data_IF_901427855797
#
_entry.id   IF_901427855797
#
_cell.length_a   1.000
_cell.length_b   1.000
_cell.length_c   1.000
_cell.angle_alpha   90.00
_cell.angle_beta   90.00
_cell.angle_gamma   90.00
#
_symmetry.space_group_name_H-M   'P 1'
#
loop_
_entity.id
_entity.type
_entity.pdbx_description
1 polymer ?
#
# COMPACT_ATOMS: atom_id res chain seq x y z
N UNK A 1 1.59 -6.59 5.24
CA UNK A 1 1.77 -6.05 4.30
C UNK A 1 1.51 -4.99 3.83
N UNK A 2 2.65 -3.76 3.96
CA UNK A 2 2.15 -2.55 3.72
C UNK A 2 1.07 -2.23 2.42
N UNK A 3 -0.15 -1.84 3.10
CA UNK A 3 -1.36 -1.27 1.85
C UNK A 3 -0.90 0.13 1.51
N UNK A 4 -2.08 0.82 0.86
CA UNK A 4 -1.80 1.83 0.51
C UNK A 4 -1.60 3.07 1.58
N UNK A 5 -2.32 3.05 2.68
CA UNK A 5 -2.03 3.85 3.82
C UNK A 5 -0.52 3.67 3.91
N UNK A 6 0.31 2.58 4.43
CA UNK A 6 1.62 2.68 4.88
C UNK A 6 2.47 3.15 3.80
N UNK A 7 1.75 2.82 2.24
CA UNK A 7 2.98 3.58 1.62
C UNK A 7 2.69 5.05 1.46
N UNK A 8 1.77 5.60 1.21
CA UNK A 8 1.69 6.71 1.65
C UNK A 8 2.25 7.64 2.76
N UNK A 9 2.17 7.39 3.35
CA UNK A 9 2.85 7.37 5.18
C UNK A 9 4.54 7.13 5.04
N UNK A 10 4.88 5.99 4.18
CA UNK A 10 6.07 6.09 3.66
C UNK A 10 6.70 7.21 2.55
N UNK A 11 5.83 7.48 1.44
CA UNK A 11 5.93 8.80 0.59
C UNK A 11 6.52 9.48 1.48
N UNK A 12 5.30 10.29 2.12
CA UNK A 12 5.39 11.42 3.14
C UNK A 12 6.37 11.40 3.49
N UNK A 13 7.22 10.65 4.55
CA UNK A 13 8.17 10.53 5.29
C UNK A 13 9.59 10.90 5.01
N UNK A 14 9.35 10.52 3.10
CA UNK A 14 10.89 10.44 3.16
C UNK A 14 11.17 11.53 1.83
N UNK A 15 9.21 12.04 1.26
CA UNK A 15 9.49 13.14 0.24
C UNK A 15 10.56 14.63 0.76
N UNK A 16 10.37 14.99 2.33
CA UNK A 16 11.29 16.21 2.35
C UNK A 16 12.77 16.07 2.07
N UNK A 17 13.31 15.04 2.30
CA UNK A 17 14.75 14.75 2.54
C UNK A 17 15.41 14.00 0.91
N UNK A 18 13.97 13.62 -0.07
CA UNK A 18 14.51 13.69 -1.38
C UNK A 18 14.10 14.60 -2.16
N UNK A 19 13.06 15.31 -2.28
CA UNK A 19 12.65 16.44 -3.18
C UNK A 19 13.34 17.33 -3.25
N UNK A 20 14.16 17.44 -4.72
CA UNK A 20 14.71 18.38 -5.19
C UNK A 20 16.21 18.13 -4.93
N UNK A 21 16.90 16.84 -4.60
CA UNK A 21 18.17 16.67 -3.79
C UNK A 21 18.84 15.37 -5.14
N UNK A 22 20.08 16.06 -5.41
CA UNK A 22 20.33 14.84 -6.36
C UNK A 22 20.95 13.63 -5.75
N UNK A 23 21.01 12.45 -6.41
CA UNK A 23 21.59 10.95 -5.99
C UNK A 23 22.95 11.22 -5.79
N UNK A 24 23.72 10.72 -5.33
CA UNK A 24 25.53 10.95 -5.35
C UNK A 24 25.95 9.15 -5.25
N UNK A 25 25.01 8.22 -4.72
CA UNK A 25 25.17 7.15 -5.50
C UNK A 25 24.10 6.09 -5.08
N UNK A 26 24.33 4.91 -5.90
CA UNK A 26 23.36 4.14 -5.38
C UNK A 26 24.40 2.81 -4.93
N UNK A 27 24.05 1.91 -3.90
CA UNK A 27 25.05 0.79 -3.77
C UNK A 27 23.27 -0.34 -3.41
N UNK A 28 23.97 -1.54 -4.14
CA UNK A 28 23.41 -2.54 -4.00
C UNK A 28 24.23 -3.58 -3.47
N UNK A 29 23.92 -4.03 -2.26
CA UNK A 29 24.56 -5.27 -1.60
C UNK A 29 23.80 -6.31 -1.53
N UNK A 30 22.39 -6.56 -1.84
CA UNK A 30 21.90 -7.86 -2.59
C UNK A 30 20.97 -7.18 -3.27
N UNK A 31 20.87 -7.59 -4.71
CA UNK A 31 20.06 -7.14 -5.82
C UNK A 31 18.69 -8.27 -5.86
N UNK A 32 18.94 -9.64 -5.12
CA UNK A 32 17.58 -10.72 -4.97
C UNK A 32 16.80 -10.12 -4.41
N UNK A 33 15.89 -9.32 -4.70
CA UNK A 33 14.76 -9.10 -4.16
C UNK A 33 13.49 -9.80 -5.03
N UNK A 34 12.16 -9.89 -5.18
CA UNK A 34 11.11 -10.23 -5.51
C UNK A 34 11.51 -10.09 -7.54
N UNK A 35 12.22 -9.25 -8.19
CA UNK A 35 12.88 -8.97 -9.29
C UNK A 35 14.36 -8.27 -8.76
N UNK A 36 15.04 -9.14 -9.33
CA UNK A 36 16.19 -8.60 -9.40
C UNK A 36 16.55 -6.91 -9.87
N UNK A 37 16.88 -6.23 -8.72
CA UNK A 37 17.71 -5.03 -8.68
C UNK A 37 18.22 -4.72 -10.39
N UNK A 38 17.42 -4.15 -11.39
CA UNK A 38 18.33 -3.71 -12.50
C UNK A 38 19.99 -2.85 -12.74
N UNK A 39 20.74 -3.63 -13.38
CA UNK A 39 21.96 -2.64 -13.63
C UNK A 39 21.74 -1.03 -13.35
N UNK A 40 20.74 -0.79 -14.79
CA UNK A 40 19.67 0.97 -14.71
C UNK A 40 19.86 1.78 -13.97
N UNK A 41 19.54 0.74 -12.65
CA UNK A 41 19.26 1.45 -11.36
C UNK A 41 20.20 2.36 -10.89
N UNK A 42 21.57 2.42 -11.46
CA UNK A 42 22.69 3.37 -11.52
C UNK A 42 23.03 4.32 -12.35
N UNK A 43 21.52 4.59 -13.13
CA UNK A 43 21.51 5.51 -13.91
C UNK A 43 20.90 7.07 -13.45
N UNK A 44 20.40 6.38 -11.87
CA UNK A 44 19.78 7.31 -11.33
C UNK A 44 20.87 8.55 -10.43
N UNK A 45 22.18 7.92 -10.36
CA UNK A 45 22.94 8.98 -9.95
C UNK A 45 23.60 9.40 -10.91
N UNK A 46 23.57 10.91 -9.82
CA UNK A 46 23.51 12.54 -10.70
C UNK A 46 22.42 12.90 -10.78
N UNK A 47 21.34 12.36 -10.85
CA UNK A 47 19.87 13.21 -11.40
C UNK A 47 19.43 13.21 -10.06
N UNK A 48 18.40 14.33 -10.46
CA UNK A 48 17.96 15.05 -9.01
C UNK A 48 16.37 14.56 -9.15
N UNK A 49 16.15 14.30 -8.30
CA UNK A 49 14.60 13.68 -7.71
C UNK A 49 13.99 14.91 -7.54
N UNK A 50 13.06 15.26 -8.63
CA UNK A 50 11.88 16.69 -8.51
C UNK A 50 11.04 16.12 -7.67
N UNK A 51 10.44 14.78 -7.85
CA UNK A 51 8.69 14.41 -6.72
C UNK A 51 9.10 12.56 -6.58
N UNK A 52 8.87 12.73 -5.32
CA UNK A 52 8.02 11.68 -4.95
C UNK A 52 6.95 11.41 -4.62
N UNK A 53 6.04 10.77 -5.88
CA UNK A 53 4.89 10.06 -5.51
C UNK A 53 4.36 8.66 -5.25
N UNK A 54 2.93 8.39 -5.58
CA UNK A 54 3.25 6.61 -5.11
C UNK A 54 1.71 6.72 -6.51
N UNK A 55 1.77 5.49 -6.84
CA UNK A 55 1.08 4.70 -7.36
C UNK A 55 0.53 3.37 -7.11
N UNK A 56 -0.63 3.52 -6.40
CA UNK A 56 -1.51 1.93 -5.87
C UNK A 56 0.14 1.43 -4.22
N UNK A 57 0.74 0.96 -4.63
CA UNK A 57 1.61 0.56 -3.38
C UNK A 57 2.80 0.62 -3.98
N UNK A 58 3.18 1.23 -4.35
CA UNK A 58 4.42 1.83 -5.42
C UNK A 58 4.61 3.13 -5.48
N UNK A 59 6.04 3.12 -4.72
CA UNK A 59 6.86 4.82 -4.84
C UNK A 59 7.21 4.94 -5.68
N UNK A 60 7.58 6.23 -6.16
CA UNK A 60 8.11 6.49 -7.25
C UNK A 60 8.99 7.73 -7.47
N UNK A 61 10.21 7.86 -7.22
CA UNK A 61 11.31 8.81 -7.52
C UNK A 61 11.27 8.88 -8.83
N UNK A 62 10.58 10.05 -8.73
CA UNK A 62 10.83 10.83 -10.36
C UNK A 62 12.20 11.72 -10.40
N UNK A 63 12.54 11.55 -11.84
CA UNK A 63 13.90 12.39 -11.93
C UNK A 63 13.51 13.09 -13.83
N UNK A 64 14.52 13.35 -14.47
CA UNK A 64 14.59 13.96 -15.51
C UNK A 64 14.62 12.97 -16.75
N UNK A 65 14.97 11.92 -16.29
CA UNK A 65 15.31 10.77 -17.28
C UNK A 65 14.85 9.51 -16.94
N UNK A 66 14.20 9.39 -15.96
CA UNK A 66 13.33 7.85 -15.64
C UNK A 66 12.86 8.65 -14.07
N UNK A 67 12.35 6.96 -13.82
CA UNK A 67 11.85 6.83 -12.34
C UNK A 67 11.91 5.50 -12.03
N UNK A 68 12.65 5.79 -10.74
CA UNK A 68 12.87 4.54 -9.78
C UNK A 68 11.41 4.08 -9.19
N UNK A 69 11.06 3.08 -9.52
CA UNK A 69 9.77 2.11 -9.58
C UNK A 69 10.14 1.26 -7.97
N UNK A 70 9.68 1.61 -6.84
CA UNK A 70 10.04 0.83 -5.08
C UNK A 70 8.53 0.47 -4.72
N UNK A 71 8.81 -1.14 -3.90
CA UNK A 71 7.20 -2.09 -4.00
C UNK A 71 7.97 -2.40 -2.89
N UNK A 72 7.49 -1.54 -1.23
CA UNK A 72 7.91 -2.44 -0.07
C UNK A 72 7.23 -4.50 0.01
N UNK A 73 7.14 -4.71 -1.06
CA UNK A 73 6.61 -6.33 -0.13
C UNK A 73 5.56 -6.26 0.64
N UNK A 74 6.03 -7.28 1.49
CA UNK A 74 5.22 -7.70 2.21
C UNK A 74 6.06 -7.03 4.09
N UNK A 75 7.66 -6.90 4.05
CA UNK A 75 8.66 -6.70 5.00
C UNK A 75 9.08 -5.57 5.02
N UNK A 76 9.14 -5.10 3.88
CA UNK A 76 10.20 -4.06 3.16
C UNK A 76 10.11 -2.50 4.41
N UNK A 77 10.88 -2.14 3.95
CA UNK A 77 10.80 -0.56 4.98
C UNK A 77 11.67 0.11 4.71
N UNK A 78 11.82 1.76 4.44
CA UNK A 78 12.37 2.83 4.21
C UNK A 78 12.92 3.81 5.24
N UNK A 79 14.24 3.71 5.66
CA UNK A 79 14.39 4.83 6.37
C UNK A 79 15.58 5.74 5.95
N UNK A 80 15.92 7.42 5.83
CA UNK A 80 16.35 7.97 5.76
C UNK A 80 17.25 8.33 6.99
N UNK A 81 18.93 8.18 6.69
CA UNK A 81 19.73 8.00 7.47
C UNK A 81 20.94 8.67 7.21
N UNK A 82 22.08 9.42 8.28
CA UNK A 82 23.15 9.53 7.31
C UNK A 82 23.99 9.07 6.57
N UNK A 83 24.73 9.58 5.76
CA UNK A 83 25.81 8.66 5.09
C UNK A 83 26.63 8.37 5.73
N UNK A 84 27.13 7.03 5.75
CA UNK A 84 28.15 6.49 6.50
C UNK A 84 27.55 5.30 7.73
N UNK A 85 25.85 5.81 8.07
CA UNK A 85 25.60 4.54 8.87
C UNK A 85 25.82 2.90 8.21
N UNK A 86 26.33 2.29 9.33
CA UNK A 86 26.23 1.09 9.00
C UNK A 86 25.30 0.07 8.80
N UNK A 87 25.40 -0.44 7.92
CA UNK A 87 24.37 -1.47 7.14
C UNK A 87 24.22 -2.06 8.05
N UNK A 88 22.62 -2.90 8.77
CA UNK A 88 22.22 -3.84 9.18
C UNK A 88 21.99 -4.90 8.12
N UNK A 89 21.47 -6.82 8.88
CA UNK A 89 21.11 -7.46 8.09
C UNK A 89 19.99 -6.88 7.55
N UNK A 90 19.61 -7.38 6.20
CA UNK A 90 18.84 -7.06 5.43
C UNK A 90 18.55 -5.48 4.74
N UNK A 91 19.48 -4.72 4.95
CA UNK A 91 19.62 -3.70 4.39
C UNK A 91 20.33 -4.02 2.84
N UNK A 92 19.43 -4.11 1.92
CA UNK A 92 19.90 -4.63 0.64
C UNK A 92 20.33 -3.33 -0.69
N UNK A 93 19.34 -2.18 -0.25
CA UNK A 93 20.30 -1.05 -1.01
C UNK A 93 20.02 0.63 -0.20
N UNK A 94 21.28 1.39 -0.39
CA UNK A 94 21.12 2.46 -0.31
C UNK A 94 21.40 3.36 -1.59
N UNK A 95 20.30 4.56 -1.24
CA UNK A 95 20.28 5.92 -2.25
C UNK A 95 20.91 6.93 -1.83
N UNK A 96 22.25 6.95 -1.44
CA UNK A 96 22.87 8.75 -1.04
C UNK A 96 22.31 9.60 -2.07
N UNK A 97 22.29 10.68 -0.98
CA UNK A 97 21.81 12.37 -1.29
C UNK A 97 22.96 12.83 -1.34
N UNK A 98 23.03 14.05 -1.78
CA UNK A 98 23.41 15.64 -1.95
C UNK A 98 23.90 16.32 -0.54
N UNK A 99 22.76 16.12 0.31
CA UNK A 99 21.91 16.54 1.60
C UNK A 99 22.83 15.70 2.65
N UNK A 100 23.63 14.62 2.80
CA UNK A 100 24.46 13.91 3.88
C UNK A 100 23.40 13.10 4.38
N UNK A 101 22.34 12.41 3.56
CA UNK A 101 21.68 10.97 3.77
C UNK A 101 21.43 10.52 2.83
N UNK A 102 20.77 9.11 3.14
CA UNK A 102 20.34 8.20 2.28
C UNK A 102 19.29 7.79 2.80
N UNK A 103 18.53 7.06 1.05
CA UNK A 103 17.14 6.46 1.42
C UNK A 103 18.25 4.78 1.43
N UNK A 104 17.06 4.15 2.71
CA UNK A 104 17.57 2.33 2.77
C UNK A 104 16.61 1.90 2.79
N UNK A 105 17.00 0.94 1.66
CA UNK A 105 15.86 -0.29 1.90
C UNK A 105 16.24 -1.57 1.97
N UNK A 106 15.36 -1.37 3.13
CA UNK A 106 15.42 -2.73 4.68
C UNK A 106 14.53 -3.92 3.85
N UNK A 107 14.70 -5.44 3.53
CA UNK A 107 13.33 -6.27 3.40
C UNK A 107 13.65 -7.29 3.75
N UNK A 108 13.84 -7.92 4.64
CA UNK A 108 14.03 -9.92 5.35
C UNK A 108 13.69 -10.85 4.45
N UNK A 109 11.97 -10.00 3.94
CA UNK A 109 11.27 -11.28 3.05
C UNK A 109 11.66 -11.21 2.01
N UNK A 110 12.44 -10.05 0.72
CA UNK A 110 12.61 -10.15 -0.24
C UNK A 110 11.13 -10.19 -1.00
N UNK A 111 10.64 -9.69 -0.48
CA UNK A 111 9.19 -9.34 -1.46
C UNK A 111 8.69 -8.27 -2.14
N UNK A 112 9.68 -6.80 -1.77
CA UNK A 112 9.74 -6.09 -2.17
C UNK A 112 10.96 -5.69 -3.80
N UNK A 113 10.73 -4.57 -4.17
CA UNK A 113 11.05 -4.68 -5.62
C UNK A 113 11.99 -2.87 -5.49
N UNK A 114 13.00 -2.88 -6.51
CA UNK A 114 13.18 -1.45 -6.85
C UNK A 114 13.82 -1.85 -8.47
N UNK A 115 13.20 -1.00 -9.08
CA UNK A 115 13.19 -1.30 -10.91
C UNK A 115 13.41 0.17 -10.98
N UNK A 116 13.97 0.02 -12.44
CA UNK A 116 14.15 1.61 -13.18
C UNK A 116 13.52 1.22 -14.63
N UNK A 117 13.15 2.54 -14.95
CA UNK A 117 12.58 2.98 -16.12
C UNK A 117 12.80 4.30 -16.95
N UNK A 118 12.98 4.41 -17.99
CA UNK A 118 12.99 5.82 -19.08
C UNK A 118 12.03 6.48 -19.36
N UNK A 119 10.63 4.99 -19.46
CA UNK A 119 9.47 5.33 -20.00
C UNK A 119 8.82 5.92 -19.10
N UNK A 120 7.57 6.64 -19.19
CA UNK A 120 6.58 7.18 -17.89
C UNK A 120 6.19 6.08 -17.54
N UNK A 121 6.17 6.59 -15.87
CA UNK A 121 5.92 5.22 -15.27
C UNK A 121 4.94 4.23 -15.11
N UNK A 122 3.92 5.61 -15.84
CA UNK A 122 2.45 4.71 -15.93
C UNK A 122 2.31 3.80 -17.70
N UNK A 123 3.59 3.73 -18.12
CA UNK A 123 3.55 2.92 -19.13
C UNK A 123 3.74 1.78 -18.64
N UNK A 124 4.55 1.37 -17.48
CA UNK A 124 5.28 0.39 -16.58
C UNK A 124 4.59 -1.03 -16.75
N UNK A 125 4.64 -2.05 -17.23
CA UNK A 125 3.78 -3.07 -17.11
C UNK A 125 3.45 -3.30 -15.84
N UNK A 126 4.30 -3.34 -14.71
CA UNK A 126 3.75 -3.54 -13.43
C UNK A 126 2.35 -2.16 -13.14
N UNK A 127 2.21 -1.01 -13.48
CA UNK A 127 1.21 0.06 -13.64
C UNK A 127 0.41 0.22 -14.42
N UNK A 128 0.79 -0.09 -15.85
CA UNK A 128 -0.56 0.34 -16.92
C UNK A 128 -1.96 0.03 -16.63
N UNK A 129 -2.04 -1.50 -16.05
CA UNK A 129 -2.90 -2.33 -15.82
C UNK A 129 -4.08 -2.03 -14.70
N UNK A 130 -3.13 -1.13 -13.76
CA UNK A 130 -4.07 -0.55 -12.73
C UNK A 130 -5.27 0.18 -12.61
N UNK A 131 -6.54 -0.26 -11.58
CA UNK A 131 -7.57 0.42 -11.77
C UNK A 131 -7.11 1.65 -10.98
N UNK A 132 -8.58 2.51 -10.62
CA UNK A 132 -8.14 3.93 -10.11
C UNK A 132 -7.87 3.66 -8.69
N UNK A 133 -7.52 5.04 -7.95
CA UNK A 133 -6.90 5.53 -7.13
C UNK A 133 -8.31 5.79 -6.05
N UNK A 134 -8.16 4.64 -4.74
CA UNK A 134 -9.37 4.86 -4.60
C UNK A 134 -9.79 6.23 -3.20
N UNK A 135 -8.89 7.15 -3.39
CA UNK A 135 -8.94 8.33 -2.87
C UNK A 135 -9.20 9.73 -4.16
N UNK A 136 -9.59 9.56 -5.05
CA UNK A 136 -9.70 10.12 -6.41
C UNK A 136 -10.67 10.37 -6.55
N UNK A 137 -11.36 10.93 -7.77
CA UNK A 137 -12.59 11.30 -8.38
C UNK A 137 -13.18 9.95 -9.35
N UNK A 138 -12.05 9.44 -9.85
CA UNK A 138 -12.14 8.29 -10.73
C UNK A 138 -12.46 6.88 -10.00
N UNK A 139 -12.37 7.11 -8.56
CA UNK A 139 -13.03 5.85 -8.08
C UNK A 139 -14.52 6.32 -7.22
N UNK A 140 -15.33 5.78 -7.78
CA UNK A 140 -16.90 6.17 -7.38
C UNK A 140 -17.98 5.70 -7.40
N UNK A 141 -19.39 5.56 -6.94
CA UNK A 141 -20.24 4.80 -6.74
C UNK A 141 -20.52 4.07 -8.27
N UNK A 142 -20.99 4.70 -8.75
CA UNK A 142 -21.45 4.19 -10.48
C UNK A 142 -20.18 3.58 -11.39
N UNK A 143 -18.68 3.48 -11.43
CA UNK A 143 -17.54 2.99 -11.63
C UNK A 143 -17.90 2.04 -10.72
N UNK A 144 -18.02 1.51 -9.54
CA UNK A 144 -17.62 0.30 -8.65
C UNK A 144 -19.30 -0.64 -9.17
N UNK A 145 -20.54 -0.07 -9.18
CA UNK A 145 -21.29 -0.71 -10.31
C UNK A 145 -20.86 -1.18 -11.13
N UNK A 146 -20.48 -0.63 -12.54
CA UNK A 146 -20.21 -0.62 -13.61
C UNK A 146 -19.33 -2.07 -13.36
N UNK A 147 -18.29 -2.31 -12.96
CA UNK A 147 -17.22 -3.25 -12.63
C UNK A 147 -17.74 -4.15 -11.86
N UNK A 148 -18.74 -4.35 -11.07
CA UNK A 148 -19.10 -5.33 -10.10
C UNK A 148 -20.73 -6.55 -11.20
N UNK A 149 -21.08 -5.24 -12.14
CA UNK A 149 -22.25 -5.73 -12.76
C UNK A 149 -21.74 -7.18 -13.53
N UNK A 150 -22.46 -8.34 -13.06
CA UNK A 150 -22.74 -9.46 -13.33
C UNK A 150 -21.39 -10.46 -12.48
N UNK A 151 -21.00 -9.80 -11.85
CA UNK A 151 -19.70 -10.30 -10.64
C UNK A 151 -20.45 -11.69 -9.80
N UNK A 152 -19.93 -12.90 -9.88
CA UNK A 152 -19.92 -13.94 -8.87
C UNK A 152 -19.07 -14.06 -7.86
N UNK A 153 -18.21 -13.10 -8.11
CA UNK A 153 -17.15 -12.87 -7.13
C UNK A 153 -17.26 -12.67 -5.92
N UNK A 154 -17.16 -13.05 -4.47
CA UNK A 154 -16.85 -12.22 -3.14
C UNK A 154 -16.60 -11.12 -3.27
N UNK A 155 -17.50 -10.09 -2.74
CA UNK A 155 -17.04 -8.57 -2.61
C UNK A 155 -15.77 -8.35 -2.20
N UNK A 156 -15.50 -8.99 -1.25
CA UNK A 156 -13.54 -8.64 -0.59
C UNK A 156 -12.98 -9.16 -1.26
N UNK A 157 -12.81 -10.19 -2.36
CA UNK A 157 -11.75 -10.38 -3.62
C UNK A 157 -12.30 -9.40 -4.49
N UNK A 158 -13.20 -9.45 -5.18
CA UNK A 158 -13.27 -8.43 -5.75
C UNK A 158 -12.77 -6.58 -5.91
N UNK A 159 -12.63 -6.26 -4.30
CA UNK A 159 -11.92 -5.22 -3.75
C UNK A 159 -10.69 -5.33 -3.45
N UNK A 160 -10.38 -6.36 -3.51
CA UNK A 160 -8.89 -6.74 -3.24
C UNK A 160 -7.78 -6.79 -5.02
N UNK A 161 -8.56 -6.87 -5.96
CA UNK A 161 -8.25 -7.32 -7.25
C UNK A 161 -7.41 -5.30 -7.65
N UNK A 162 -6.46 -5.24 -7.87
CA UNK A 162 -5.90 -4.38 -8.11
C UNK A 162 -6.56 -3.36 -9.87
N UNK A 163 -6.94 -4.42 -10.48
CA UNK A 163 -7.52 -3.65 -11.69
C UNK A 163 -9.36 -2.87 -11.23
N UNK A 164 -9.41 -3.77 -10.48
CA UNK A 164 -10.65 -2.93 -9.82
C UNK A 164 -10.71 -1.41 -9.02
N UNK A 165 -9.87 -1.68 -7.87
CA UNK A 165 -9.40 -0.46 -7.21
C UNK A 165 -7.90 -0.75 -6.84
N UNK A 166 -6.99 0.36 -6.64
CA UNK A 166 -5.94 0.41 -6.33
C UNK A 166 -5.46 -0.09 -5.16
N UNK A 167 -4.62 -0.25 -3.43
CA UNK A 167 -4.31 -0.30 -2.77
C UNK A 167 -5.08 -0.67 -1.61
N UNK A 168 -6.24 -0.90 -1.84
CA UNK A 168 -7.23 -1.72 -0.72
C UNK A 168 -6.38 -3.23 -0.46
N UNK A 169 -6.23 -3.49 0.32
CA UNK A 169 -5.02 -4.78 0.89
C UNK A 169 -6.32 -5.61 1.59
N UNK A 170 -5.98 -6.60 2.66
CA UNK A 170 -6.83 -7.73 3.77
C UNK A 170 -7.44 -6.80 4.42
N UNK A 171 -6.69 -5.68 5.48
CA UNK A 171 -6.67 -4.94 6.46
C UNK A 171 -7.96 -4.30 5.90
N UNK A 172 -7.64 -3.27 5.23
CA UNK A 172 -8.79 -1.95 4.68
C UNK A 172 -9.96 -2.89 4.16
N UNK A 173 -9.92 -3.66 3.28
CA UNK A 173 -10.94 -4.46 2.84
C UNK A 173 -11.82 -4.95 3.99
N UNK A 174 -11.52 -5.31 5.13
CA UNK A 174 -12.26 -6.07 5.91
C UNK A 174 -12.87 -4.83 6.57
N UNK A 175 -12.05 -3.88 7.08
CA UNK A 175 -12.55 -2.65 7.50
C UNK A 175 -13.63 -1.74 6.93
N UNK A 176 -13.48 -1.55 5.62
CA UNK A 176 -14.50 -1.04 4.61
C UNK A 176 -15.68 -1.73 4.86
N UNK A 177 -15.92 -3.15 4.04
CA UNK A 177 -17.17 -4.04 4.48
C UNK A 177 -17.83 -3.54 5.86
N UNK A 178 -16.81 -3.86 7.12
CA UNK A 178 -18.05 -4.06 8.37
C UNK A 178 -17.93 -2.68 8.03
N UNK A 179 -17.59 -1.35 7.67
CA UNK A 179 -18.30 0.20 7.56
C UNK A 179 -19.60 0.39 7.14
N UNK A 180 -19.44 -0.30 5.78
CA UNK A 180 -20.50 -0.02 4.77
C UNK A 180 -21.79 -1.52 5.36
N UNK A 181 -21.45 -2.35 6.61
CA UNK A 181 -22.10 -3.47 7.02
C UNK A 181 -22.41 -4.78 5.48
N UNK A 182 -21.34 -4.56 4.85
CA UNK A 182 -21.45 -6.04 3.91
C UNK A 182 -20.71 -7.04 4.10
N UNK A 183 -21.43 -7.77 3.83
CA UNK A 183 -20.83 -9.36 4.33
C UNK A 183 -19.95 -9.34 3.02
N UNK A 184 -18.73 -10.00 3.68
CA UNK A 184 -17.50 -10.57 2.95
C UNK A 184 -17.63 -11.32 1.61
N UNK A 185 -18.57 -12.46 1.82
CA UNK A 185 -18.94 -13.54 0.33
C UNK A 185 -20.12 -12.75 -0.20
N UNK A 186 -20.37 -12.18 -0.15
CA UNK A 186 -21.70 -11.29 -0.94
C UNK A 186 -21.24 -11.39 -2.49
N UNK A 187 -21.75 -12.20 -3.18
CA UNK A 187 -21.22 -11.37 -4.53
C UNK A 187 -21.50 -9.83 -5.34
N UNK A 188 -20.56 -9.47 -5.41
CA UNK A 188 -20.17 -8.38 -5.98
C UNK A 188 -21.36 -7.72 -6.43
N UNK A 189 -21.94 -8.23 -7.98
CA UNK A 189 -23.08 -7.98 -8.53
C UNK A 189 -24.61 -8.04 -8.00
N UNK A 190 -24.12 -8.73 -6.85
CA UNK A 190 -25.54 -8.73 -5.98
C UNK A 190 -25.88 -7.57 -4.86
N UNK A 191 -24.95 -6.42 -5.12
CA UNK A 191 -25.12 -5.20 -4.01
C UNK A 191 -25.90 -4.66 -4.43
N UNK A 192 -26.58 -4.01 -4.23
CA UNK A 192 -27.40 -2.86 -4.78
C UNK A 192 -26.54 -1.41 -4.88
N UNK A 193 -27.25 -0.77 -5.79
CA UNK A 193 -26.32 0.52 -5.89
C UNK A 193 -25.86 1.41 -5.17
N UNK A 194 -27.10 1.52 -4.05
CA UNK A 194 -26.95 2.25 -2.79
C UNK A 194 -25.75 2.03 -1.88
N UNK A 195 -25.58 0.78 -1.62
CA UNK A 195 -25.27 -0.35 -0.44
C UNK A 195 -23.34 -0.31 -1.31
N UNK A 196 -23.69 -0.09 -2.74
CA UNK A 196 -22.20 -0.10 -3.55
C UNK A 196 -21.51 1.99 -3.05
N UNK A 197 -22.71 2.34 -3.00
CA UNK A 197 -21.90 4.08 -2.77
C UNK A 197 -21.66 3.76 -1.56
N UNK A 198 -22.61 3.32 -0.44
CA UNK A 198 -21.83 3.29 0.83
C UNK A 198 -20.70 3.24 0.88
N UNK A 199 -20.34 1.85 0.37
CA UNK A 199 -18.94 0.87 0.26
C UNK A 199 -17.87 2.17 -0.18
N UNK A 200 -18.14 2.57 -1.22
CA UNK A 200 -17.30 3.61 -1.65
C UNK A 200 -16.72 4.65 -0.78
N UNK A 201 -17.88 5.15 -0.27
CA UNK A 201 -17.50 6.11 0.60
C UNK A 201 -17.03 5.93 2.20
N UNK A 202 -17.29 4.54 2.40
CA UNK A 202 -16.38 3.46 3.61
C UNK A 202 -14.98 3.61 3.40
N UNK A 203 -14.60 3.21 2.31
CA UNK A 203 -13.13 2.85 1.40
C UNK A 203 -12.35 3.95 1.69
N UNK A 204 -12.97 5.21 0.91
CA UNK A 204 -12.39 6.18 1.29
C UNK A 204 -12.07 7.37 2.23
N UNK A 205 -13.20 6.94 3.34
CA UNK A 205 -13.04 7.27 4.67
C UNK A 205 -11.95 6.38 5.62
N UNK A 206 -12.17 5.23 5.53
CA UNK A 206 -11.08 4.35 6.32
C UNK A 206 -9.99 4.40 6.12
N UNK A 207 -9.49 4.53 4.52
CA UNK A 207 -8.08 5.06 4.10
C UNK A 207 -7.57 6.10 4.42
N UNK A 208 -8.20 7.25 4.30
CA UNK A 208 -8.21 8.58 4.69
C UNK A 208 -7.54 8.36 6.23
N UNK A 209 -8.82 8.37 6.83
CA UNK A 209 -7.90 7.99 8.38
C UNK A 209 -7.11 7.35 9.05
N UNK A 210 -6.90 6.35 8.28
CA UNK A 210 -5.24 5.42 8.46
C UNK A 210 -4.10 5.95 7.71
N UNK A 211 -4.28 7.28 6.95
CA UNK A 211 -3.05 7.84 6.26
C UNK A 211 -3.05 9.01 7.63
N UNK A 212 -4.02 9.21 7.81
CA UNK A 212 -3.99 10.88 8.65
C UNK A 212 -3.48 10.15 10.54
N UNK A 213 -3.07 8.78 10.54
CA UNK A 213 -3.23 8.43 11.95
C UNK A 213 -1.80 7.58 11.77
N UNK A 214 -0.88 7.53 10.67
CA UNK A 214 0.82 7.09 9.86
C UNK A 214 -0.07 5.67 9.88
N UNK A 215 -0.66 4.83 9.16
CA UNK A 215 -0.82 4.01 9.16
C UNK A 215 -1.11 2.87 10.14
N UNK A 216 -1.25 1.65 9.83
CA UNK A 216 -1.26 0.17 10.98
C UNK A 216 0.35 0.13 11.35
N UNK A 217 0.86 -0.30 12.37
CA UNK A 217 2.06 -0.50 13.16
C UNK A 217 1.70 -2.72 13.00
N UNK A 218 2.06 -3.22 11.67
CA UNK A 218 2.07 -4.28 11.36
C UNK A 218 3.59 -4.36 12.50
N UNK A 219 3.69 -5.86 12.75
CA UNK A 219 5.07 -6.46 13.21
C UNK A 219 6.43 -6.45 12.23
N UNK A 220 6.26 -5.52 10.81
CA UNK A 220 7.30 -6.06 10.12
C UNK A 220 7.08 -4.54 9.40
N UNK A 221 6.53 -3.79 9.48
CA UNK A 221 6.50 -2.03 9.05
C UNK A 221 6.52 -1.23 9.77
N UNK A 222 7.57 0.03 10.10
CA UNK A 222 7.85 1.27 10.81
C UNK A 222 7.51 2.29 9.88
N UNK A 223 7.36 3.64 10.22
CA UNK A 223 7.23 4.69 9.06
C UNK A 223 8.65 5.21 8.73
N UNK A 224 8.82 5.91 7.72
CA UNK A 224 10.64 5.98 7.49
C UNK A 224 11.45 7.25 8.66
N UNK A 225 10.58 7.57 9.36
CA UNK A 225 11.03 8.24 10.40
C UNK A 225 11.41 7.03 12.21
N UNK A 226 10.78 5.95 12.18
CA UNK A 226 11.16 5.06 13.03
C UNK A 226 9.54 5.14 13.92
N UNK A 227 8.89 5.53 13.76
CA UNK A 227 7.72 6.04 14.06
C UNK A 227 6.81 4.87 14.22
N UNK A 228 5.87 4.43 15.20
CA UNK A 228 4.99 3.24 15.02
C UNK A 228 3.43 3.88 14.32
N UNK A 229 2.88 3.76 13.56
CA UNK A 229 1.54 3.73 13.13
C UNK A 229 0.45 3.69 14.38
N UNK A 230 -0.67 4.27 14.20
CA UNK A 230 -1.60 4.53 15.49
C UNK A 230 -2.76 3.94 15.20
N UNK A 231 -2.89 3.74 13.87
CA UNK A 231 -4.20 2.82 13.07
C UNK A 231 -4.68 1.75 13.99
N UNK A 232 -4.07 0.68 14.23
CA UNK A 232 -3.89 -0.49 14.79
C UNK A 232 -4.95 -0.19 15.88
N UNK A 233 -5.26 0.44 16.45
CA UNK A 233 -5.75 0.86 17.75
C UNK A 233 -7.69 1.12 17.58
N UNK A 234 -7.79 1.48 16.03
CA UNK A 234 -9.40 2.02 15.77
C UNK A 234 -9.52 0.49 14.63
N UNK A 235 -8.87 -0.31 14.65
CA UNK A 235 -9.52 -1.66 13.99
C UNK A 235 -10.85 -2.33 14.71
N UNK A 236 -11.74 -2.43 13.37
CA UNK A 236 -13.28 -2.69 14.40
C UNK A 236 -13.42 -3.82 14.16
N UNK A 237 -12.57 -4.94 12.99
CA UNK A 237 -12.74 -6.51 12.85
C UNK A 237 -11.42 -7.07 12.09
N UNK A 238 -10.36 -6.39 11.63
CA UNK A 238 -9.41 -7.30 11.50
C UNK A 238 -8.16 -7.25 12.43
N UNK A 239 -8.29 -8.67 12.41
CA UNK A 239 -6.82 -9.34 13.61
C UNK A 239 -8.12 -9.61 14.89
N UNK A 240 -9.16 -9.36 14.64
CA UNK A 240 -9.97 -9.50 15.98
C UNK A 240 -10.69 -10.78 16.39
N UNK A 241 -10.79 -11.78 14.95
CA UNK A 241 -11.63 -13.08 15.31
C UNK A 241 -11.98 -13.78 16.96
N UNK A 242 -12.68 -14.04 16.87
CA UNK A 242 -13.76 -14.70 18.23
C UNK A 242 -13.77 -13.71 19.15
N UNK A 243 -13.67 -12.22 19.18
CA UNK A 243 -13.28 -10.94 19.87
C UNK A 243 -15.49 -10.55 19.85
N UNK A 244 -15.80 -9.68 20.93
CA UNK A 244 -16.81 -9.02 20.45
C UNK A 244 -17.08 -8.13 19.25
N UNK A 245 -18.04 -7.83 18.88
CA UNK A 245 -17.99 -6.80 18.30
C UNK A 245 -18.55 -5.96 18.66
N UNK A 246 -17.92 -4.56 18.10
CA UNK A 246 -17.84 -3.23 19.12
C UNK A 246 -19.33 -2.35 19.11
N UNK A 247 -20.24 -2.93 17.80
CA UNK A 247 -20.97 -2.48 18.15
C UNK A 247 -22.09 -3.18 18.83
N UNK A 248 -22.59 -4.60 18.08
CA UNK A 248 -23.82 -5.82 18.50
C UNK A 248 -23.17 -6.38 19.93
N UNK A 249 -21.94 -6.89 20.09
CA UNK A 249 -21.08 -7.64 21.33
C UNK A 249 -21.37 -8.95 20.74
N UNK A 250 -21.79 -9.56 19.40
CA UNK A 250 -21.95 -10.72 18.77
C UNK A 250 -20.35 -11.32 18.18
N UNK A 251 -19.87 -12.18 18.60
CA UNK A 251 -19.24 -12.67 18.41
C UNK A 251 -18.39 -12.29 17.07
N UNK A 252 -17.43 -11.55 16.77
CA UNK A 252 -16.23 -11.68 15.47
C UNK A 252 -16.31 -13.11 14.56
N UNK A 253 -16.91 -13.42 13.62
CA UNK A 253 -16.53 -14.60 12.51
C UNK A 253 -15.32 -14.18 11.97
N UNK A 254 -14.08 -15.55 12.65
CA UNK A 254 -12.89 -15.29 11.18
C UNK A 254 -13.10 -16.64 10.27
N UNK A 255 -12.64 -16.42 9.26
CA UNK A 255 -12.38 -17.79 8.18
C UNK A 255 -11.63 -17.38 7.24
N UNK A 256 -11.09 -18.55 6.35
CA UNK A 256 -10.06 -18.23 5.43
C UNK A 256 -11.20 -18.03 3.88
N UNK A 257 -10.60 -16.79 3.55
CA UNK A 257 -11.15 -16.40 1.56
C UNK A 257 -9.72 -15.90 0.60
N UNK A 258 -9.93 -17.51 0.16
CA UNK A 258 -8.56 -16.71 -1.02
C UNK A 258 -7.45 -17.04 -0.27
N UNK A 259 -6.99 -17.87 0.85
CA UNK A 259 -5.72 -17.91 1.11
C UNK A 259 -5.64 -16.53 2.44
N UNK A 260 -6.90 -16.01 2.58
CA UNK A 260 -6.31 -14.90 3.59
C UNK A 260 -7.43 -14.68 4.79
N UNK A 261 -7.18 -14.23 5.69
CA UNK A 261 -8.02 -14.43 6.70
C UNK A 261 -8.87 -13.17 7.05
N UNK A 262 -10.48 -13.80 6.71
CA UNK A 262 -11.66 -12.58 7.08
C UNK A 262 -11.79 -12.71 7.97
N UNK A 263 -12.21 -11.32 8.85
CA UNK A 263 -12.49 -11.45 9.94
C UNK A 263 -13.93 -10.52 9.57
N UNK A 264 -15.41 -10.22 9.99
CA UNK A 264 -16.61 -10.04 9.63
C UNK A 264 -17.30 -10.59 11.04
N UNK A 265 -18.71 -9.29 11.32
CA UNK A 265 -20.12 -9.47 12.25
C UNK A 265 -20.86 -10.16 11.19
N UNK A 266 -21.11 -11.19 12.02
CA UNK A 266 -22.29 -12.10 11.02
C UNK A 266 -23.85 -11.17 11.12
N UNK A 267 -23.86 -10.35 12.78
CA UNK A 267 -25.10 -9.94 12.63
C UNK A 267 -24.89 -8.22 11.46
N UNK A 268 -24.15 -7.57 12.03
CA UNK A 268 -23.96 -6.45 11.53
C UNK A 268 -23.74 -5.93 9.83
N UNK A 269 -23.23 -7.35 8.99
CA UNK A 269 -22.55 -7.53 8.34
C UNK A 269 -23.59 -8.69 7.41
N UNK A 270 -24.79 -8.09 6.31
CA UNK A 270 -25.21 -8.83 5.86
C UNK A 270 -25.30 -9.31 3.59
#
# INVERSE_FOLDING_TARGET
MPELPEVEVSRQGISPWLTGIKVTRVVVRDGRLRWSVPGEIQELVDLVIHRVSRRAKYLLLETDFGTAILHLGMSGSLRVLDIGTPAEKHDHVDIELANGKLLRLNDPRRFGALLWTREPAEAHALLVKLGPEPLTDAFHADYLRERAKGRSTAIKQFLMDNHVVVGVGNIYANEALYAAGIHPRRAAGNISAERLGTLVSEIKRVLAEAIRQGGTTLKDFTSADGKPGYFVQQLQVYGRGGQPCFHCHTLLTEVKMGQRTTVFCSHCQR
#
